data_IF_243535061255
#
_entry.id   IF_243535061255
#
_cell.length_a   1.000
_cell.length_b   1.000
_cell.length_c   1.000
_cell.angle_alpha   90.00
_cell.angle_beta   90.00
_cell.angle_gamma   90.00
#
_symmetry.space_group_name_H-M   'P 1'
#
loop_
_entity.id
_entity.type
_entity.pdbx_description
1 polymer ?
#
# COMPACT_ATOMS: atom_id res chain seq x y z
N UNK A 1 0.08 -32.30 59.19
CA UNK A 1 -0.55 -31.44 59.90
C UNK A 1 0.31 -30.08 59.42
N UNK A 2 -0.82 -29.29 58.52
CA UNK A 2 0.30 -27.62 58.55
C UNK A 2 0.44 -27.66 56.67
N UNK A 3 -0.58 -27.88 55.87
CA UNK A 3 -1.39 -26.67 55.56
C UNK A 3 -0.71 -25.61 54.24
N UNK A 4 -1.34 -25.94 53.09
CA UNK A 4 -0.72 -25.93 51.58
C UNK A 4 -0.92 -24.35 51.94
N UNK A 5 -0.89 -23.38 51.62
CA UNK A 5 -1.37 -21.57 51.59
C UNK A 5 -1.74 -21.82 50.06
N UNK A 6 -3.23 -21.54 49.74
CA UNK A 6 -4.41 -21.32 49.28
C UNK A 6 -3.98 -19.96 48.41
N UNK A 7 -2.71 -19.25 47.51
CA UNK A 7 -2.06 -18.39 46.89
C UNK A 7 -1.45 -18.10 46.01
N UNK A 8 -1.51 -19.92 45.49
CA UNK A 8 -0.65 -19.52 44.18
C UNK A 8 -2.30 -18.84 42.86
N UNK A 9 -2.51 -18.04 42.63
CA UNK A 9 -3.37 -17.32 42.18
C UNK A 9 -2.60 -16.32 41.11
N UNK A 10 -2.31 -16.28 39.88
CA UNK A 10 -1.83 -16.20 38.40
C UNK A 10 -1.28 -15.38 38.21
N UNK A 11 0.29 -15.30 39.18
CA UNK A 11 1.77 -14.83 38.45
C UNK A 11 1.82 -14.99 36.40
N UNK A 12 1.58 -16.36 36.26
CA UNK A 12 1.56 -16.61 34.89
C UNK A 12 0.83 -15.53 33.63
N UNK A 13 0.03 -14.95 34.24
CA UNK A 13 -0.22 -13.39 33.48
C UNK A 13 0.46 -12.81 32.98
N UNK A 14 1.52 -12.61 33.43
CA UNK A 14 2.55 -10.87 33.32
C UNK A 14 3.61 -11.27 32.19
N UNK A 15 3.87 -11.67 31.31
CA UNK A 15 4.82 -12.56 30.38
C UNK A 15 4.68 -12.09 29.16
N UNK A 16 3.54 -10.77 29.07
CA UNK A 16 2.96 -10.48 27.45
C UNK A 16 3.89 -9.10 26.93
N UNK A 17 5.49 -8.77 27.43
CA UNK A 17 5.93 -8.01 27.47
C UNK A 17 6.07 -7.56 25.26
N UNK A 18 5.53 -7.07 24.59
CA UNK A 18 5.74 -6.95 23.19
C UNK A 18 6.49 -5.99 22.94
N UNK A 19 8.09 -6.30 22.50
CA UNK A 19 8.80 -5.07 21.86
C UNK A 19 8.45 -4.55 20.43
N UNK A 20 8.15 -3.44 20.53
CA UNK A 20 8.28 -2.75 19.18
C UNK A 20 9.33 -1.50 18.86
N UNK A 21 10.33 -2.32 17.93
CA UNK A 21 10.99 -1.23 17.62
C UNK A 21 11.26 -0.47 16.12
N UNK A 22 11.39 0.41 16.47
CA UNK A 22 11.64 0.95 15.00
C UNK A 22 12.80 0.60 14.16
N UNK A 23 12.87 0.64 13.02
CA UNK A 23 13.88 0.36 11.83
C UNK A 23 14.95 1.79 12.19
N UNK A 24 16.13 1.56 12.34
CA UNK A 24 17.26 2.30 12.57
C UNK A 24 17.58 3.15 11.03
N UNK A 25 17.30 2.13 10.43
CA UNK A 25 17.45 2.42 9.02
C UNK A 25 16.21 3.26 7.60
N UNK A 26 16.07 4.48 7.23
CA UNK A 26 14.82 4.88 6.25
C UNK A 26 13.99 3.84 5.64
N UNK A 27 13.03 3.64 5.43
CA UNK A 27 12.24 2.62 4.36
C UNK A 27 12.52 3.34 2.79
N UNK A 28 13.39 2.03 2.35
CA UNK A 28 13.38 2.46 0.84
C UNK A 28 12.53 2.02 -0.27
N UNK A 29 11.29 2.75 -0.58
CA UNK A 29 10.15 2.45 -1.92
C UNK A 29 10.38 2.62 -3.01
N UNK A 30 11.50 1.50 -3.76
CA UNK A 30 11.53 1.19 -5.16
C UNK A 30 10.41 1.19 -5.71
N UNK A 31 9.50 1.98 -6.14
CA UNK A 31 8.48 2.34 -7.32
C UNK A 31 8.82 1.96 -8.54
N UNK A 32 9.54 1.21 -9.03
CA UNK A 32 9.61 0.88 -10.63
C UNK A 32 8.03 0.61 -11.72
N UNK A 33 7.86 2.15 -12.08
CA UNK A 33 6.39 1.96 -13.18
C UNK A 33 7.07 1.65 -14.49
N UNK A 34 6.37 0.62 -15.32
CA UNK A 34 6.81 0.86 -16.75
C UNK A 34 5.65 1.33 -17.30
N UNK A 35 5.36 2.46 -18.17
CA UNK A 35 4.79 2.68 -18.89
C UNK A 35 4.79 2.41 -20.66
N UNK A 36 3.87 1.41 -20.72
CA UNK A 36 4.01 1.03 -22.11
C UNK A 36 3.52 1.63 -23.24
N UNK A 37 3.36 1.94 -24.18
CA UNK A 37 2.95 2.55 -25.21
C UNK A 37 1.35 2.31 -25.47
N UNK A 38 0.52 1.30 -24.99
CA UNK A 38 -1.00 1.52 -25.09
C UNK A 38 -1.79 2.90 -24.24
N UNK A 39 -1.11 3.58 -23.33
CA UNK A 39 -1.35 4.47 -23.30
C UNK A 39 -1.22 5.42 -25.15
N UNK A 40 -0.17 5.37 -25.39
CA UNK A 40 0.28 6.58 -26.42
C UNK A 40 -0.89 6.28 -27.76
N UNK A 41 -1.09 5.36 -27.72
CA UNK A 41 -1.63 4.21 -28.83
C UNK A 41 -3.19 4.36 -28.71
N UNK A 42 -3.93 4.45 -27.33
CA UNK A 42 -5.24 4.71 -26.86
C UNK A 42 -5.62 6.26 -27.24
N UNK A 43 -4.60 6.97 -27.21
CA UNK A 43 -4.83 8.54 -26.90
C UNK A 43 -4.60 8.99 -28.57
N UNK A 44 -3.94 8.82 -29.04
CA UNK A 44 -3.48 8.60 -30.47
C UNK A 44 -5.33 8.32 -31.47
N UNK A 45 -5.74 7.44 -30.98
CA UNK A 45 -6.74 7.03 -31.27
C UNK A 45 -8.36 7.63 -31.33
N UNK A 46 -7.79 7.86 -29.72
CA UNK A 46 -8.95 8.96 -29.00
C UNK A 46 -8.98 10.47 -29.79
N UNK A 47 -7.72 11.01 -30.31
CA UNK A 47 -7.84 12.21 -30.51
C UNK A 47 -8.09 12.30 -32.26
N UNK A 48 -8.17 11.10 -32.90
CA UNK A 48 -8.47 11.22 -34.47
C UNK A 48 -9.65 10.90 -34.39
N UNK A 49 -10.45 10.48 -33.51
CA UNK A 49 -12.04 9.89 -33.32
C UNK A 49 -12.28 11.49 -33.28
N UNK A 50 -11.83 12.03 -31.97
CA UNK A 50 -12.18 13.44 -31.54
C UNK A 50 -12.31 14.29 -32.62
N UNK A 51 -11.25 14.77 -33.25
CA UNK A 51 -10.99 15.44 -34.57
C UNK A 51 -11.97 15.30 -35.85
N UNK A 52 -12.39 13.80 -35.78
CA UNK A 52 -13.35 13.29 -37.08
C UNK A 52 -14.85 13.72 -36.46
N UNK A 53 -15.26 13.89 -35.43
CA UNK A 53 -16.61 14.08 -34.81
C UNK A 53 -16.80 15.51 -34.52
N UNK A 54 -15.49 16.05 -34.48
CA UNK A 54 -15.81 17.55 -34.10
C UNK A 54 -15.00 18.77 -35.34
N UNK A 55 -15.32 18.77 -36.80
CA UNK A 55 -14.67 19.15 -38.08
C UNK A 55 -14.38 20.86 -37.26
N UNK A 56 -15.26 20.62 -36.98
CA UNK A 56 -15.41 22.59 -36.53
C UNK A 56 -14.73 23.00 -35.66
N UNK A 57 -13.89 22.13 -34.64
CA UNK A 57 -13.21 22.71 -33.70
C UNK A 57 -11.59 22.79 -33.99
N UNK A 58 -11.97 22.12 -35.11
CA UNK A 58 -10.34 21.79 -36.05
C UNK A 58 -10.28 22.52 -37.12
N UNK A 59 -10.31 23.84 -37.57
CA UNK A 59 -10.72 24.06 -39.03
C UNK A 59 -8.88 24.00 -39.54
N UNK A 60 -8.35 23.96 -40.88
CA UNK A 60 -7.84 23.75 -41.13
C UNK A 60 -6.76 24.97 -42.09
#
# INVERSE_FOLDING_TARGET
MIKLPLCLLPIVLLTGCISVSAPDKPIEINLNVNVKQEVVVRLQKDAEDFITNNPELFPK
#
